data_IF_539517488475
#
_entry.id   IF_539517488475
#
_cell.length_a   1.000
_cell.length_b   1.000
_cell.length_c   1.000
_cell.angle_alpha   90.00
_cell.angle_beta   90.00
_cell.angle_gamma   90.00
#
_symmetry.space_group_name_H-M   'P 1'
#
loop_
_entity.id
_entity.type
_entity.pdbx_description
1 polymer ?
#
# COMPACT_ATOMS: atom_id res chain seq x y z
N UNK A 1 33.15 97.26 -36.84
CA UNK A 1 33.23 95.63 -36.78
C UNK A 1 33.26 94.78 -35.10
N UNK A 2 31.86 94.18 -35.32
CA UNK A 2 31.27 93.69 -34.36
C UNK A 2 32.04 92.09 -34.35
N UNK A 3 32.56 91.87 -33.29
CA UNK A 3 32.91 90.52 -33.38
C UNK A 3 31.97 89.33 -31.94
N UNK A 4 31.44 89.08 -33.14
CA UNK A 4 30.14 87.61 -32.10
C UNK A 4 30.94 86.79 -31.55
N UNK A 5 31.23 86.41 -30.62
CA UNK A 5 31.76 85.03 -29.66
C UNK A 5 30.39 84.11 -29.47
N UNK A 6 30.56 82.87 -30.10
CA UNK A 6 29.93 81.61 -30.16
C UNK A 6 30.16 81.01 -29.27
N UNK A 7 30.27 80.79 -27.86
CA UNK A 7 30.44 79.70 -27.19
C UNK A 7 29.64 78.39 -27.31
N UNK A 8 29.99 77.35 -28.04
CA UNK A 8 29.29 76.02 -27.70
C UNK A 8 29.77 75.28 -26.63
N UNK A 9 28.59 75.34 -26.10
CA UNK A 9 28.70 74.44 -24.07
C UNK A 9 28.15 72.95 -24.74
N UNK A 10 29.16 71.93 -24.61
CA UNK A 10 28.85 70.44 -24.88
C UNK A 10 28.60 69.68 -23.69
N UNK A 11 27.54 70.07 -23.49
CA UNK A 11 26.77 68.86 -22.19
C UNK A 11 26.98 67.24 -22.76
N UNK A 12 27.28 66.80 -21.71
CA UNK A 12 27.62 65.48 -21.62
C UNK A 12 26.61 64.71 -20.99
N UNK A 13 25.68 63.76 -21.73
CA UNK A 13 24.75 63.35 -20.86
C UNK A 13 25.30 61.80 -20.22
N UNK A 14 26.02 61.70 -19.29
CA UNK A 14 26.25 59.95 -18.67
C UNK A 14 24.74 59.29 -18.61
N UNK A 15 24.47 58.69 -19.57
CA UNK A 15 23.24 58.07 -19.40
C UNK A 15 23.71 56.47 -18.63
N UNK A 16 23.50 56.70 -17.35
CA UNK A 16 23.60 55.36 -16.27
C UNK A 16 22.61 54.09 -16.95
N UNK A 17 23.64 53.28 -18.04
CA UNK A 17 23.13 51.88 -18.18
C UNK A 17 22.81 50.84 -17.27
N UNK A 18 21.58 50.91 -16.23
CA UNK A 18 21.25 49.54 -14.97
C UNK A 18 21.73 48.26 -16.10
N UNK A 19 22.13 47.64 -15.66
CA UNK A 19 22.15 46.22 -16.15
C UNK A 19 20.38 45.41 -16.28
N UNK A 20 20.13 45.72 -17.94
CA UNK A 20 18.80 44.89 -17.98
C UNK A 20 18.87 43.79 -18.13
N UNK A 21 17.89 43.25 -17.27
CA UNK A 21 17.65 41.56 -16.73
C UNK A 21 17.42 40.75 -19.25
N UNK A 22 18.34 39.70 -18.55
CA UNK A 22 18.71 39.04 -19.74
C UNK A 22 16.78 38.67 -19.97
N UNK A 23 16.27 38.87 -21.22
CA UNK A 23 15.34 38.09 -22.25
C UNK A 23 15.64 37.41 -23.26
N UNK A 24 15.24 36.39 -23.18
CA UNK A 24 15.22 35.50 -24.53
C UNK A 24 13.83 34.67 -25.12
N UNK A 25 13.59 35.78 -26.35
CA UNK A 25 11.89 35.61 -26.87
C UNK A 25 10.91 36.12 -26.02
N UNK A 26 11.50 37.09 -25.06
CA UNK A 26 10.74 38.58 -24.72
C UNK A 26 11.52 39.78 -24.13
N UNK A 27 10.51 40.54 -24.88
CA UNK A 27 11.05 41.93 -24.42
C UNK A 27 10.74 42.63 -23.01
N UNK A 28 9.93 41.74 -22.34
CA UNK A 28 9.87 42.73 -20.77
C UNK A 28 10.00 41.20 -20.16
N UNK A 29 11.22 40.66 -19.67
CA UNK A 29 11.92 39.81 -18.98
C UNK A 29 10.89 39.74 -17.45
N UNK A 30 10.73 39.07 -16.66
CA UNK A 30 9.73 38.84 -15.62
C UNK A 30 11.29 39.82 -14.34
N UNK A 31 10.67 41.04 -13.78
CA UNK A 31 11.40 41.17 -12.95
C UNK A 31 12.28 40.99 -11.92
N UNK A 32 11.74 39.62 -11.27
CA UNK A 32 12.34 38.90 -10.47
C UNK A 32 13.67 37.93 -10.84
N UNK A 33 13.73 38.26 -12.16
CA UNK A 33 14.46 37.24 -13.04
C UNK A 33 15.88 37.82 -14.21
N UNK A 34 17.01 37.14 -13.47
CA UNK A 34 17.99 37.80 -14.05
C UNK A 34 18.18 37.41 -15.86
N UNK A 35 17.66 35.68 -15.71
CA UNK A 35 17.25 35.71 -16.79
C UNK A 35 15.94 34.96 -17.13
N UNK A 36 15.22 34.86 -18.35
CA UNK A 36 14.03 35.28 -18.41
C UNK A 36 13.98 34.53 -19.94
N UNK A 37 13.01 33.26 -20.37
CA UNK A 37 13.15 32.36 -21.66
C UNK A 37 11.84 32.18 -21.91
N UNK A 38 11.33 32.79 -22.58
CA UNK A 38 10.03 32.75 -23.42
C UNK A 38 9.86 32.21 -24.62
N UNK A 39 9.04 31.08 -25.30
CA UNK A 39 8.97 30.16 -26.38
C UNK A 39 7.92 29.32 -26.12
N UNK A 40 7.15 29.71 -27.47
CA UNK A 40 5.84 28.48 -27.83
C UNK A 40 6.53 27.18 -28.52
N UNK A 41 7.74 27.35 -28.65
CA UNK A 41 7.97 26.17 -30.10
C UNK A 41 9.44 25.72 -29.68
N UNK A 42 9.98 26.20 -28.67
CA UNK A 42 11.53 25.56 -28.32
C UNK A 42 11.68 25.45 -27.07
N UNK A 43 12.44 24.92 -26.58
CA UNK A 43 12.39 24.65 -25.35
C UNK A 43 14.64 25.20 -24.75
N UNK A 44 15.00 25.45 -23.12
CA UNK A 44 16.21 25.23 -23.04
C UNK A 44 17.06 24.00 -22.65
N UNK A 45 18.24 24.42 -23.48
CA UNK A 45 18.88 23.18 -23.43
C UNK A 45 19.80 23.26 -22.44
N UNK A 46 20.04 22.83 -21.64
CA UNK A 46 21.30 23.18 -20.26
C UNK A 46 22.16 22.65 -20.84
N UNK A 47 23.78 22.82 -20.39
CA UNK A 47 24.78 21.72 -20.56
C UNK A 47 24.76 20.59 -20.27
N UNK A 48 25.02 19.99 -21.79
CA UNK A 48 24.86 18.53 -21.88
C UNK A 48 26.54 17.38 -21.51
N UNK A 49 26.57 16.86 -20.44
CA UNK A 49 27.49 16.63 -20.00
C UNK A 49 27.34 14.90 -19.55
N UNK A 50 28.64 14.18 -19.40
CA UNK A 50 28.15 12.95 -18.72
C UNK A 50 28.76 13.00 -17.67
N UNK A 51 28.58 11.82 -16.60
CA UNK A 51 28.80 11.86 -15.22
C UNK A 51 29.95 12.07 -14.56
N UNK A 52 31.45 11.80 -15.75
CA UNK A 52 32.57 12.01 -15.84
C UNK A 52 32.68 13.44 -15.66
N UNK A 53 32.64 14.34 -16.87
CA UNK A 53 32.67 15.12 -17.07
C UNK A 53 31.93 16.68 -16.16
N UNK A 54 30.68 15.89 -15.87
CA UNK A 54 30.25 16.53 -14.57
C UNK A 54 31.05 16.93 -13.12
N UNK A 55 31.29 15.77 -12.96
CA UNK A 55 32.16 15.11 -12.04
C UNK A 55 33.54 16.28 -11.60
N UNK A 56 34.08 16.07 -13.07
CA UNK A 56 35.10 16.97 -13.54
C UNK A 56 34.90 18.71 -13.29
N UNK A 57 33.63 18.96 -13.16
CA UNK A 57 33.62 20.58 -12.88
C UNK A 57 34.30 20.93 -11.86
N UNK A 58 35.26 21.80 -12.21
CA UNK A 58 36.01 22.52 -11.06
C UNK A 58 34.81 24.57 -9.88
N UNK A 59 35.07 24.07 -8.75
CA UNK A 59 34.59 25.22 -8.13
C UNK A 59 32.95 25.32 -8.52
N UNK A 60 32.63 24.04 -8.06
CA UNK A 60 30.88 23.78 -8.26
C UNK A 60 30.02 24.37 -6.92
N UNK A 61 28.92 25.60 -7.84
CA UNK A 61 28.29 26.44 -6.90
C UNK A 61 26.85 25.82 -7.06
N UNK A 62 25.93 26.37 -5.54
CA UNK A 62 24.79 25.50 -5.43
C UNK A 62 23.87 26.18 -6.38
N UNK A 63 23.00 25.73 -7.05
CA UNK A 63 22.13 25.93 -7.56
C UNK A 63 22.53 25.72 -9.62
N UNK A 64 23.81 25.01 -9.53
CA UNK A 64 23.87 24.73 -11.06
C UNK A 64 23.39 23.69 -11.69
N UNK A 65 23.21 23.78 -12.39
CA UNK A 65 22.42 22.70 -12.81
C UNK A 65 22.95 22.19 -14.85
N UNK A 66 22.27 21.00 -15.29
CA UNK A 66 22.78 20.26 -16.34
C UNK A 66 22.03 19.15 -16.71
N UNK A 67 22.43 18.85 -17.71
CA UNK A 67 21.36 17.55 -18.14
C UNK A 67 22.63 16.54 -18.19
N UNK A 68 22.93 15.14 -17.19
CA UNK A 68 23.48 14.45 -17.21
C UNK A 68 23.37 13.49 -18.25
N UNK A 69 24.12 13.12 -19.45
CA UNK A 69 23.74 12.27 -20.72
C UNK A 69 24.06 10.73 -19.98
N UNK A 70 24.68 10.35 -19.09
CA UNK A 70 24.99 9.13 -18.58
C UNK A 70 23.71 8.29 -17.73
N UNK A 71 22.94 9.75 -17.13
CA UNK A 71 21.40 9.61 -16.20
C UNK A 71 20.63 9.76 -16.71
N UNK A 72 20.62 9.96 -18.28
CA UNK A 72 19.58 10.89 -18.71
C UNK A 72 18.51 11.70 -18.14
N UNK A 73 19.18 12.48 -17.25
CA UNK A 73 18.70 13.48 -16.89
C UNK A 73 18.90 15.01 -16.01
N UNK A 74 18.34 15.79 -15.69
CA UNK A 74 18.66 16.77 -15.24
C UNK A 74 18.95 16.87 -14.07
N UNK A 75 20.10 17.23 -13.51
CA UNK A 75 20.63 17.19 -11.88
C UNK A 75 21.47 18.19 -11.88
N UNK A 76 21.20 18.71 -10.31
CA UNK A 76 21.33 20.34 -9.45
C UNK A 76 22.06 20.15 -8.60
N UNK A 77 23.48 20.78 -8.73
CA UNK A 77 24.28 20.70 -7.26
C UNK A 77 23.92 21.56 -6.11
N UNK A 78 23.32 20.97 -5.46
CA UNK A 78 22.66 21.30 -3.82
C UNK A 78 23.98 22.64 -3.07
N UNK A 79 25.34 22.42 -3.28
CA UNK A 79 26.13 22.92 -2.28
C UNK A 79 27.27 21.84 -1.94
N UNK A 80 26.71 20.42 -2.11
CA UNK A 80 27.39 19.44 -1.48
C UNK A 80 27.37 18.58 -2.29
N UNK A 81 26.28 17.98 -3.01
CA UNK A 81 25.74 17.13 -4.02
C UNK A 81 25.58 17.39 -4.76
N UNK A 82 25.26 16.38 -5.91
CA UNK A 82 24.33 16.54 -7.39
C UNK A 82 23.23 16.09 -7.12
N UNK A 83 21.94 16.65 -7.13
CA UNK A 83 20.41 15.80 -7.00
C UNK A 83 19.52 15.52 -8.75
N UNK A 84 19.46 14.14 -8.73
CA UNK A 84 18.68 14.18 -9.66
C UNK A 84 17.09 14.25 -9.40
N UNK A 85 16.69 14.97 -10.84
CA UNK A 85 15.57 15.59 -10.53
C UNK A 85 14.50 14.89 -11.05
N UNK A 86 14.87 14.20 -12.00
CA UNK A 86 13.67 13.16 -12.68
C UNK A 86 13.32 11.65 -11.50
N UNK A 87 13.51 11.87 -10.62
CA UNK A 87 13.25 10.99 -9.56
C UNK A 87 14.81 10.12 -9.18
N UNK A 88 14.88 10.28 -8.34
CA UNK A 88 15.93 8.83 -7.82
C UNK A 88 15.30 8.65 -6.42
N UNK A 89 15.34 7.04 -6.60
CA UNK A 89 14.77 6.14 -5.24
C UNK A 89 15.83 6.64 -4.12
N UNK A 90 15.83 6.69 -2.92
CA UNK A 90 17.28 6.28 -2.21
C UNK A 90 18.06 4.78 -2.56
N UNK A 91 18.80 4.96 -2.78
CA UNK A 91 19.85 3.31 -3.25
C UNK A 91 19.10 2.34 -2.42
N UNK A 92 18.46 2.16 -1.83
CA UNK A 92 18.35 1.34 -0.75
C UNK A 92 16.59 0.66 -0.90
N UNK A 93 15.97 1.77 -2.16
CA UNK A 93 14.65 1.08 -2.46
C UNK A 93 14.53 0.85 -4.07
N UNK A 94 14.06 -0.54 -3.92
CA UNK A 94 15.03 -1.59 -5.03
C UNK A 94 13.38 -1.51 -6.11
N UNK A 95 12.28 -0.81 -5.68
CA UNK A 95 11.03 -0.79 -6.58
C UNK A 95 9.66 0.60 -5.65
N UNK A 96 9.22 1.02 -7.00
CA UNK A 96 8.45 1.81 -6.30
C UNK A 96 6.72 1.24 -7.50
N UNK A 97 5.65 1.08 -6.87
CA UNK A 97 4.67 1.11 -7.83
C UNK A 97 3.29 1.33 -7.18
N UNK A 98 2.84 2.46 -7.77
CA UNK A 98 1.70 3.14 -7.35
C UNK A 98 0.14 2.62 -8.21
N UNK A 99 -0.05 2.04 -7.69
CA UNK A 99 -1.26 0.81 -8.46
C UNK A 99 -2.78 1.10 -7.43
N UNK A 100 -3.84 1.28 -8.72
CA UNK A 100 -5.19 1.42 -7.74
C UNK A 100 -6.22 1.75 -9.03
N UNK A 101 -7.31 2.26 -9.07
CA UNK A 101 -8.08 2.71 -9.97
C UNK A 101 -8.80 4.00 -9.64
N UNK A 102 -9.97 4.19 -9.49
CA UNK A 102 -10.84 6.01 -9.74
C UNK A 102 -11.32 5.99 -8.48
N UNK A 103 -11.61 4.45 -7.05
CA UNK A 103 -11.94 5.26 -6.07
C UNK A 103 -10.79 4.54 -5.18
N UNK A 104 -11.26 4.18 -3.56
CA UNK A 104 -10.54 3.90 -2.87
C UNK A 104 -9.81 2.64 -2.80
N UNK A 105 -8.49 2.53 -3.14
CA UNK A 105 -8.16 1.55 -2.77
C UNK A 105 -6.42 1.37 -2.06
N UNK A 106 -6.96 -0.49 -0.98
CA UNK A 106 -6.06 -0.50 0.33
C UNK A 106 -5.08 -1.28 -0.05
N UNK A 107 -3.78 -1.29 0.45
CA UNK A 107 -2.77 -2.17 0.48
C UNK A 107 -2.83 -2.45 1.96
N UNK A 108 -3.92 -3.61 2.09
CA UNK A 108 -3.33 -4.25 3.81
C UNK A 108 -2.30 -5.15 3.99
N UNK A 109 -1.88 -6.09 3.10
CA UNK A 109 -1.17 -7.11 3.58
C UNK A 109 -0.05 -7.43 2.21
N UNK A 110 1.39 -7.69 2.31
CA UNK A 110 2.63 -7.92 1.44
C UNK A 110 3.26 -9.09 2.07
N UNK A 111 3.49 -9.77 1.46
CA UNK A 111 4.40 -11.09 1.57
C UNK A 111 5.48 -11.39 0.06
N UNK A 112 6.69 -11.83 0.45
CA UNK A 112 7.34 -11.98 -0.57
C UNK A 112 7.34 -13.34 -0.44
N UNK A 113 7.33 -13.79 -1.90
CA UNK A 113 6.67 -15.11 -2.74
C UNK A 113 8.37 -15.80 -2.88
N UNK A 114 8.05 -17.28 -2.79
CA UNK A 114 9.73 -18.05 -3.22
C UNK A 114 10.27 -17.69 -4.47
N UNK A 115 9.54 -17.19 -5.63
CA UNK A 115 10.13 -16.99 -6.89
C UNK A 115 10.90 -15.57 -6.39
N UNK A 116 10.57 -14.89 -5.60
CA UNK A 116 11.52 -13.58 -5.40
C UNK A 116 10.79 -12.28 -5.44
N UNK A 117 9.50 -12.60 -6.30
CA UNK A 117 8.26 -11.49 -6.16
C UNK A 117 7.94 -11.23 -4.83
N UNK A 118 6.39 -10.62 -5.47
CA UNK A 118 5.22 -10.61 -4.08
C UNK A 118 4.11 -10.34 -3.79
N UNK A 119 3.08 -10.89 -2.84
CA UNK A 119 1.79 -11.43 -3.32
C UNK A 119 1.40 -9.82 -2.38
N UNK A 120 0.62 -9.40 -3.12
CA UNK A 120 -0.34 -8.38 -2.29
C UNK A 120 -1.62 -8.57 -2.32
N UNK A 121 -2.38 -8.44 -0.66
CA UNK A 121 -3.79 -8.35 -0.28
C UNK A 121 -4.19 -7.35 -0.40
N UNK A 122 -5.23 -6.73 -0.68
CA UNK A 122 -5.87 -5.39 -0.34
C UNK A 122 -7.03 -5.50 -0.67
N UNK A 123 -8.16 -4.27 -0.50
CA UNK A 123 -9.55 -4.18 -0.91
C UNK A 123 -9.86 -3.01 -1.62
N UNK A 124 -10.92 -2.73 -2.59
CA UNK A 124 -11.02 -2.27 -3.52
C UNK A 124 -12.54 -1.33 -3.72
N UNK A 125 -12.57 -0.26 -3.79
CA UNK A 125 -14.36 0.22 -4.17
C UNK A 125 -14.34 0.46 -5.96
N UNK A 126 -12.69 0.74 -6.37
CA UNK A 126 -13.03 0.75 -7.62
C UNK A 126 -13.61 0.10 -8.56
N UNK A 127 -13.77 -0.12 -9.78
CA UNK A 127 -14.13 -1.47 -10.61
C UNK A 127 -13.90 -0.47 -11.94
N UNK A 128 -13.57 -1.42 -12.86
CA UNK A 128 -12.98 -1.61 -14.01
C UNK A 128 -12.07 -0.03 -14.98
N UNK A 129 -11.22 0.01 -13.92
CA UNK A 129 -10.13 1.63 -14.07
C UNK A 129 -8.59 1.41 -13.18
N UNK A 130 -7.96 2.01 -13.95
CA UNK A 130 -6.54 1.77 -13.62
C UNK A 130 -6.03 0.33 -14.00
N UNK A 131 -5.40 -0.13 -12.71
CA UNK A 131 -4.57 -1.58 -12.26
C UNK A 131 -6.23 -2.25 -12.14
N UNK A 132 -7.13 -1.95 -11.92
CA UNK A 132 -8.39 -2.84 -11.11
C UNK A 132 -9.50 -3.75 -12.00
N UNK A 133 -9.70 -4.58 -11.56
CA UNK A 133 -10.70 -5.44 -12.73
C UNK A 133 -12.01 -5.04 -12.59
N UNK A 134 -12.80 -5.71 -13.10
CA UNK A 134 -14.23 -5.42 -12.56
C UNK A 134 -15.40 -5.80 -11.32
N UNK A 135 -15.19 -4.75 -10.40
CA UNK A 135 -15.75 -4.81 -9.38
C UNK A 135 -17.21 -5.62 -9.27
N UNK A 136 -17.52 -6.22 -8.22
CA UNK A 136 -18.98 -6.88 -7.97
C UNK A 136 -19.88 -6.41 -6.85
N UNK A 137 -18.99 -5.75 -5.55
CA UNK A 137 -20.18 -5.33 -5.12
C UNK A 137 -19.75 -3.31 -4.66
N UNK A 138 -19.79 -2.95 -3.03
CA UNK A 138 -19.59 -1.69 -2.80
C UNK A 138 -17.99 -1.92 -2.17
N UNK A 139 -17.10 -3.48 -2.01
CA UNK A 139 -15.80 -2.81 -1.69
C UNK A 139 -15.57 -4.24 -1.90
N UNK A 140 -14.60 -4.48 -2.70
CA UNK A 140 -14.06 -6.09 -2.98
C UNK A 140 -12.66 -6.41 -2.82
N UNK A 141 -12.23 -7.79 -2.62
CA UNK A 141 -10.94 -8.20 -2.11
C UNK A 141 -10.33 -7.67 -3.29
N UNK A 142 -8.92 -7.24 -3.62
CA UNK A 142 -7.98 -7.19 -4.56
C UNK A 142 -6.68 -7.75 -4.29
N UNK A 143 -6.15 -8.60 -5.09
CA UNK A 143 -5.03 -9.72 -5.16
C UNK A 143 -4.10 -9.43 -6.44
N UNK A 144 -3.04 -8.95 -6.01
CA UNK A 144 -1.93 -8.51 -6.80
C UNK A 144 -0.52 -9.05 -6.78
N UNK A 145 -0.28 -10.04 -7.71
CA UNK A 145 0.68 -10.67 -7.88
C UNK A 145 1.80 -9.88 -8.99
N UNK A 146 3.06 -9.70 -7.94
CA UNK A 146 4.18 -8.74 -8.30
C UNK A 146 5.32 -9.46 -8.61
N UNK A 147 6.28 -9.00 -9.61
CA UNK A 147 7.74 -9.59 -10.35
C UNK A 147 8.43 -8.72 -8.60
N UNK A 148 9.60 -8.86 -8.72
CA UNK A 148 11.00 -8.91 -7.36
C UNK A 148 10.77 -7.12 -7.87
N UNK A 149 10.91 -6.77 -9.31
CA UNK A 149 10.79 -5.43 -9.56
C UNK A 149 9.30 -4.52 -9.63
N UNK A 150 8.60 -5.02 -8.75
CA UNK A 150 7.23 -4.65 -8.33
C UNK A 150 5.83 -4.55 -9.69
N UNK A 151 6.70 -5.02 -10.68
CA UNK A 151 5.81 -5.39 -11.86
C UNK A 151 4.34 -6.30 -11.63
N UNK A 152 3.09 -5.56 -12.33
CA UNK A 152 2.03 -6.72 -12.06
C UNK A 152 2.20 -8.44 -12.96
N UNK A 153 2.58 -9.02 -12.24
CA UNK A 153 2.20 -10.31 -13.42
C UNK A 153 1.04 -10.75 -13.42
N UNK A 154 0.13 -10.76 -12.54
CA UNK A 154 -1.19 -11.13 -12.35
C UNK A 154 -1.96 -10.05 -11.96
N UNK A 155 -3.13 -9.27 -12.03
CA UNK A 155 -3.99 -9.28 -10.16
C UNK A 155 -5.65 -9.66 -10.50
N UNK A 156 -6.38 -9.69 -9.30
CA UNK A 156 -7.71 -10.03 -9.09
C UNK A 156 -8.81 -9.77 -8.74
N UNK A 157 -9.86 -9.13 -8.59
CA UNK A 157 -10.56 -8.30 -8.23
C UNK A 157 -11.54 -9.68 -7.60
N UNK A 158 -11.94 -9.29 -6.17
CA UNK A 158 -12.70 -11.54 -6.00
C UNK A 158 -13.87 -10.67 -4.63
N UNK A 159 -15.11 -11.10 -4.87
CA UNK A 159 -15.70 -10.45 -3.77
C UNK A 159 -17.72 -10.80 -4.36
N UNK A 160 -18.31 -10.41 -3.79
CA UNK A 160 -20.09 -10.82 -3.60
C UNK A 160 -20.44 -9.16 -4.03
N UNK A 161 -22.03 -9.54 -3.81
CA UNK A 161 -22.53 -7.86 -4.32
C UNK A 161 -22.50 -6.93 -3.05
N UNK A 162 -21.80 -7.50 -2.17
CA UNK A 162 -21.81 -6.38 -0.76
C UNK A 162 -20.17 -6.27 -0.50
N UNK A 163 -20.21 -5.78 0.64
CA UNK A 163 -18.58 -5.48 1.48
C UNK A 163 -17.50 -7.12 1.52
N UNK A 164 -16.70 -7.04 0.83
CA UNK A 164 -15.65 -8.25 1.12
C UNK A 164 -14.16 -7.16 1.31
N UNK A 165 -13.65 -7.31 2.61
CA UNK A 165 -12.37 -6.74 3.07
C UNK A 165 -11.35 -7.71 3.43
N UNK A 166 -10.38 -8.06 2.56
CA UNK A 166 -8.84 -8.91 2.75
C UNK A 166 -8.11 -8.08 3.94
N UNK A 167 -8.00 -9.71 4.75
CA UNK A 167 -6.91 -9.11 5.73
C UNK A 167 -5.73 -9.64 5.47
N UNK A 168 -5.33 -10.94 5.29
CA UNK A 168 -3.91 -11.18 5.11
C UNK A 168 -4.04 -12.45 4.50
N UNK A 169 -3.18 -12.54 3.42
CA UNK A 169 -2.89 -13.14 2.33
C UNK A 169 -1.94 -14.06 2.88
N UNK A 170 -1.29 -15.86 1.97
CA UNK A 170 0.00 -15.79 2.41
C UNK A 170 0.05 -17.23 1.01
N UNK A 171 1.49 -17.05 0.73
CA UNK A 171 1.77 -18.03 -0.69
C UNK A 171 1.39 -19.39 0.52
N UNK A 172 1.34 -20.41 -0.16
CA UNK A 172 0.97 -21.68 0.09
C UNK A 172 2.24 -22.83 -0.44
N UNK A 173 2.83 -23.98 0.31
CA UNK A 173 3.38 -24.86 -0.27
C UNK A 173 3.85 -25.47 -1.38
N UNK A 174 2.37 -25.52 -2.15
CA UNK A 174 1.93 -25.79 -3.25
C UNK A 174 2.27 -24.38 -4.41
N UNK A 175 2.57 -23.50 -4.01
CA UNK A 175 2.87 -22.56 -5.32
C UNK A 175 1.45 -21.60 -5.37
N UNK A 176 0.52 -22.21 -4.46
CA UNK A 176 -0.76 -21.44 -4.59
C UNK A 176 -0.93 -20.08 -3.88
N UNK A 177 -1.94 -19.91 -2.84
CA UNK A 177 -2.28 -18.27 -2.04
C UNK A 177 -3.78 -18.88 -1.28
N UNK A 178 -3.67 -18.43 0.04
CA UNK A 178 -4.84 -19.13 0.96
C UNK A 178 -4.88 -17.66 1.20
N UNK A 179 -5.89 -16.82 1.41
CA UNK A 179 -6.29 -15.57 2.41
C UNK A 179 -7.85 -15.36 2.87
N UNK A 180 -7.72 -14.78 3.72
CA UNK A 180 -9.01 -14.73 4.80
C UNK A 180 -9.09 -13.05 4.43
N UNK A 181 -11.08 -12.70 4.74
CA UNK A 181 -11.73 -11.46 4.73
C UNK A 181 -12.61 -11.31 5.28
N UNK A 182 -13.13 -10.33 5.60
CA UNK A 182 -14.90 -9.93 6.50
C UNK A 182 -15.83 -9.69 5.32
N UNK A 183 -16.60 -10.57 5.25
CA UNK A 183 -17.88 -10.41 4.01
C UNK A 183 -19.25 -10.19 4.73
N UNK A 184 -19.60 -9.54 4.50
CA UNK A 184 -21.40 -8.97 4.48
C UNK A 184 -21.95 -9.90 3.19
N UNK A 185 -21.17 -9.99 2.13
CA UNK A 185 -21.98 -10.95 0.95
C UNK A 185 -22.79 -12.30 1.17
N UNK A 186 -23.61 -12.92 0.67
CA UNK A 186 -24.29 -13.88 0.88
C UNK A 186 -24.28 -14.40 -0.69
N UNK A 187 -24.32 -15.81 -0.92
CA UNK A 187 -24.63 -16.05 -2.29
C UNK A 187 -24.42 -15.50 -3.57
N UNK A 188 -23.35 -14.64 -3.55
CA UNK A 188 -23.35 -13.64 -4.80
C UNK A 188 -21.63 -13.73 -5.44
N UNK A 189 -21.56 -13.14 -6.64
CA UNK A 189 -20.41 -13.26 -7.31
C UNK A 189 -19.78 -14.23 -6.82
N UNK A 190 -18.56 -14.47 -6.19
CA UNK A 190 -17.24 -15.45 -6.15
C UNK A 190 -17.43 -15.87 -4.39
N UNK A 191 -18.07 -15.05 -4.13
CA UNK A 191 -18.76 -15.73 -2.38
C UNK A 191 -19.87 -16.76 -2.71
N UNK A 192 -19.52 -18.21 -2.21
CA UNK A 192 -20.15 -18.95 -2.59
C UNK A 192 -20.75 -19.65 -1.17
N UNK A 193 -21.94 -20.04 -0.72
CA UNK A 193 -22.53 -20.11 0.54
C UNK A 193 -23.78 -19.28 1.13
N UNK A 194 -23.96 -18.96 2.36
CA UNK A 194 -24.90 -18.76 2.78
C UNK A 194 -24.65 -18.01 4.07
N UNK A 195 -24.51 -16.45 4.01
CA UNK A 195 -24.27 -15.80 5.71
C UNK A 195 -25.11 -16.54 6.71
N UNK A 196 -24.08 -16.52 7.34
CA UNK A 196 -24.64 -17.32 8.93
C UNK A 196 -25.16 -15.87 9.76
N UNK A 197 -24.59 -14.85 9.58
CA UNK A 197 -24.67 -13.55 10.19
C UNK A 197 -24.58 -11.95 9.61
N UNK A 198 -24.28 -11.28 10.21
CA UNK A 198 -24.55 -10.14 9.29
C UNK A 198 -23.07 -9.82 8.87
N UNK A 199 -21.47 -10.15 9.37
CA UNK A 199 -20.75 -10.11 8.75
C UNK A 199 -19.49 -11.65 8.92
N UNK A 200 -19.59 -12.52 7.83
CA UNK A 200 -18.92 -13.63 8.00
C UNK A 200 -17.35 -13.21 7.58
N UNK A 201 -16.21 -14.33 8.23
CA UNK A 201 -15.07 -14.58 7.62
C UNK A 201 -15.12 -15.57 6.20
N UNK A 202 -14.68 -14.78 5.09
CA UNK A 202 -14.84 -15.54 4.09
C UNK A 202 -12.58 -16.13 3.75
N UNK A 203 -13.16 -16.92 3.62
CA UNK A 203 -11.83 -17.83 3.37
C UNK A 203 -11.46 -18.46 1.76
N UNK A 204 -10.31 -18.04 1.08
CA UNK A 204 -10.33 -18.19 -0.33
C UNK A 204 -8.76 -18.70 -0.82
N UNK A 205 -8.80 -19.92 -1.06
CA UNK A 205 -7.72 -20.48 -2.13
C UNK A 205 -7.61 -20.50 -3.28
N UNK A 206 -6.64 -19.94 -3.93
CA UNK A 206 -5.78 -19.72 -5.18
C UNK A 206 -4.73 -20.89 -5.20
N UNK A 207 -5.04 -21.07 -6.75
CA UNK A 207 -3.95 -21.72 -7.56
C UNK A 207 -2.65 -20.78 -7.91
N UNK A 208 -1.57 -21.25 -8.39
CA UNK A 208 -0.39 -20.51 -8.21
C UNK A 208 -1.01 -19.11 -9.93
N UNK A 209 -1.56 -19.30 -10.75
CA UNK A 209 -1.94 -18.49 -11.72
C UNK A 209 -3.12 -17.18 -10.87
N UNK A 210 -3.41 -17.74 -9.67
CA UNK A 210 -4.60 -16.50 -9.25
C UNK A 210 -5.94 -17.12 -9.44
N UNK A 211 -6.54 -18.04 -9.45
CA UNK A 211 -7.82 -19.19 -9.92
C UNK A 211 -8.08 -19.37 -8.81
N UNK A 212 -9.19 -19.22 -8.03
CA UNK A 212 -9.83 -19.48 -7.41
C UNK A 212 -10.10 -21.42 -7.45
N UNK A 213 -9.43 -22.17 -6.49
CA UNK A 213 -9.56 -23.59 -6.33
C UNK A 213 -10.82 -23.71 -5.08
N UNK A 214 -11.36 -22.87 -4.16
CA UNK A 214 -12.11 -23.25 -3.47
C UNK A 214 -12.45 -22.04 -2.17
N UNK A 215 -13.70 -21.76 -1.57
CA UNK A 215 -13.98 -20.61 -0.59
C UNK A 215 -14.73 -21.38 0.22
N UNK A 216 -14.86 -20.90 1.26
CA UNK A 216 -15.56 -20.85 2.47
C UNK A 216 -16.23 -19.46 2.94
N UNK A 217 -17.37 -19.51 3.74
CA UNK A 217 -17.70 -18.34 4.22
C UNK A 217 -18.21 -18.98 5.99
N UNK A 218 -17.33 -18.68 6.83
CA UNK A 218 -17.34 -19.00 8.14
C UNK A 218 -17.71 -18.25 9.34
N UNK A 219 -19.22 -18.62 10.20
CA UNK A 219 -19.31 -17.40 10.80
C UNK A 219 -20.84 -18.22 11.44
N UNK A 220 -21.04 -17.42 12.98
CA UNK A 220 -22.41 -17.66 13.76
C UNK A 220 -23.71 -16.75 13.14
N UNK A 221 -24.72 -16.11 14.10
CA UNK A 221 -25.44 -15.60 13.97
C UNK A 221 -25.53 -14.32 13.89
N UNK A 222 -24.08 -13.15 14.30
CA UNK A 222 -23.83 -12.18 14.11
C UNK A 222 -22.05 -11.94 13.54
N UNK A 223 -21.20 -10.75 13.91
CA UNK A 223 -20.69 -10.83 13.46
C UNK A 223 -19.41 -11.51 13.99
N UNK A 224 -18.88 -11.89 12.47
CA UNK A 224 -17.69 -13.11 12.90
C UNK A 224 -16.42 -12.12 12.26
N UNK A 225 -15.01 -11.42 12.42
CA UNK A 225 -14.19 -10.84 11.53
C UNK A 225 -12.82 -11.76 11.75
N UNK A 226 -12.44 -12.04 10.62
CA UNK A 226 -11.01 -12.74 10.16
C UNK A 226 -10.39 -11.20 10.20
N UNK A 227 -9.06 -12.21 10.46
CA UNK A 227 -7.35 -11.37 11.00
C UNK A 227 -6.23 -11.86 10.75
N UNK A 228 -6.09 -12.86 10.61
CA UNK A 228 -4.98 -13.81 10.32
C UNK A 228 -5.53 -15.17 9.72
N UNK A 229 -4.66 -15.81 8.72
CA UNK A 229 -4.45 -16.86 8.10
C UNK A 229 -3.70 -17.11 7.84
N UNK A 230 -3.06 -18.84 8.40
CA UNK A 230 -1.65 -19.38 8.06
C UNK A 230 -1.94 -20.96 7.22
N UNK A 231 -1.19 -21.28 6.51
CA UNK A 231 -0.80 -22.94 5.86
C UNK A 231 0.26 -23.43 7.11
N UNK A 232 -0.40 -24.70 8.15
CA UNK A 232 -0.17 -24.96 8.65
C UNK A 232 0.76 -26.52 8.27
N UNK A 233 1.43 -26.91 9.44
CA UNK A 233 2.71 -27.83 8.61
C UNK A 233 2.20 -29.22 8.15
N UNK A 234 0.70 -29.61 8.61
CA UNK A 234 -0.16 -30.87 8.12
C UNK A 234 -0.74 -30.13 6.75
N UNK A 235 -0.60 -29.63 6.29
CA UNK A 235 -1.02 -28.90 4.52
C UNK A 235 -2.75 -28.26 4.94
N UNK A 236 -3.31 -27.98 6.31
CA UNK A 236 -4.53 -27.07 6.54
C UNK A 236 -4.02 -25.70 6.76
N UNK A 237 -4.90 -25.25 7.33
CA UNK A 237 -4.58 -23.63 8.07
C UNK A 237 -5.46 -23.18 9.12
N UNK A 238 -5.24 -22.54 9.57
CA UNK A 238 -5.09 -21.74 11.13
C UNK A 238 -5.59 -20.53 10.95
N UNK A 239 -7.18 -20.24 10.79
CA UNK A 239 -7.51 -18.99 10.71
C UNK A 239 -8.02 -18.33 12.35
N UNK A 240 -7.39 -17.16 12.54
CA UNK A 240 -7.54 -16.18 13.45
C UNK A 240 -8.51 -15.12 12.91
N UNK A 241 -9.52 -14.98 14.22
CA UNK A 241 -10.58 -14.07 13.93
C UNK A 241 -11.10 -13.98 15.32
N UNK A 242 -12.13 -12.62 15.43
CA UNK A 242 -12.91 -12.92 16.86
C UNK A 242 -14.26 -12.58 16.23
N UNK A 243 -15.18 -13.10 17.20
CA UNK A 243 -16.51 -13.49 17.18
C UNK A 243 -17.32 -12.81 18.45
N UNK A 244 -18.58 -12.23 17.65
CA UNK A 244 -19.50 -11.37 18.87
C UNK A 244 -20.61 -12.75 18.85
N UNK A 245 -20.70 -13.73 17.52
CA UNK A 245 -21.21 -14.52 18.36
C UNK A 245 -21.43 -15.96 19.10
N UNK A 246 -22.74 -16.17 19.63
CA UNK A 246 -22.47 -17.27 20.64
C UNK A 246 -22.38 -18.81 19.43
N UNK A 247 -22.74 -19.84 20.21
CA UNK A 247 -23.16 -21.07 19.96
C UNK A 247 -24.22 -21.04 18.72
N UNK A 248 -23.80 -21.16 17.02
CA UNK A 248 -24.45 -20.96 16.51
C UNK A 248 -24.00 -21.43 15.01
N UNK A 249 -24.30 -21.96 14.13
CA UNK A 249 -23.64 -22.36 12.77
C UNK A 249 -22.09 -23.22 13.04
N UNK A 250 -21.11 -22.07 12.61
CA UNK A 250 -19.57 -22.89 12.42
C UNK A 250 -19.06 -22.31 14.02
N UNK A 251 -19.62 -21.42 14.42
CA UNK A 251 -19.35 -21.18 16.18
C UNK A 251 -19.67 -21.97 17.10
N UNK A 252 -18.84 -23.38 17.34
CA UNK A 252 -19.44 -24.37 18.42
C UNK A 252 -19.72 -24.22 19.87
N UNK A 253 -19.52 -23.39 20.29
CA UNK A 253 -18.99 -23.12 21.65
C UNK A 253 -19.91 -21.85 21.98
N UNK A 254 -20.62 -22.08 23.19
CA UNK A 254 -21.16 -20.51 24.20
C UNK A 254 -20.01 -19.33 24.26
N UNK A 255 -20.06 -18.38 23.72
CA UNK A 255 -19.56 -16.73 23.84
C UNK A 255 -18.94 -16.86 25.79
N UNK A 256 -17.85 -16.23 25.69
CA UNK A 256 -17.91 -15.64 27.31
C UNK A 256 -18.52 -14.55 27.38
N UNK A 257 -18.52 -13.75 26.34
CA UNK A 257 -18.76 -12.16 26.66
C UNK A 257 -19.34 -11.59 25.33
N UNK A 258 -18.49 -10.38 25.01
CA UNK A 258 -19.07 -9.57 24.41
C UNK A 258 -18.37 -9.97 22.74
N UNK A 259 -17.40 -10.12 22.42
CA UNK A 259 -16.44 -10.90 21.64
C UNK A 259 -15.22 -11.29 22.17
N UNK A 260 -15.31 -12.64 21.81
CA UNK A 260 -14.23 -13.32 22.10
C UNK A 260 -13.43 -13.86 20.89
N UNK A 261 -11.90 -14.36 21.08
CA UNK A 261 -11.16 -14.61 20.25
C UNK A 261 -11.75 -15.62 19.12
N UNK A 262 -11.65 -16.44 18.12
CA UNK A 262 -12.11 -17.00 17.57
C UNK A 262 -10.64 -17.75 16.42
N UNK A 263 -10.61 -19.16 16.87
CA UNK A 263 -9.22 -19.63 16.25
C UNK A 263 -10.10 -21.29 15.23
N UNK A 264 -9.98 -21.01 14.64
CA UNK A 264 -10.58 -22.08 13.31
C UNK A 264 -9.45 -22.77 12.29
N UNK A 265 -9.27 -24.03 12.91
CA UNK A 265 -8.12 -25.08 12.12
C UNK A 265 -9.52 -25.89 10.50
N UNK A 266 -8.81 -26.00 9.70
CA UNK A 266 -9.32 -25.84 8.77
C UNK A 266 -8.03 -27.02 8.28
N UNK A 267 -8.96 -27.97 7.09
CA UNK A 267 -8.34 -29.19 6.35
C UNK A 267 -7.76 -28.20 4.98
N UNK A 268 -6.78 -29.44 4.75
CA UNK A 268 -6.16 -28.70 3.22
C UNK A 268 -7.61 -28.12 2.27
N UNK A 269 -8.31 -28.78 2.50
CA UNK A 269 -9.47 -28.63 1.42
C UNK A 269 -10.51 -27.69 2.03
N UNK A 270 -10.57 -27.10 2.90
CA UNK A 270 -11.00 -25.97 3.90
C UNK A 270 -12.18 -26.54 4.84
N UNK A 271 -12.48 -27.57 5.05
CA UNK A 271 -13.18 -28.24 6.19
C UNK A 271 -12.73 -27.66 7.66
N UNK A 272 -13.80 -27.28 8.32
CA UNK A 272 -13.73 -27.27 9.50
C UNK A 272 -13.19 -29.10 10.39
N UNK A 273 -11.86 -28.69 11.20
CA UNK A 273 -11.54 -29.53 11.96
C UNK A 273 -11.81 -29.25 13.13
N UNK A 274 -11.79 -28.37 13.53
CA UNK A 274 -11.97 -27.96 15.04
C UNK A 274 -12.15 -26.28 15.10
N UNK A 275 -12.81 -25.31 16.21
CA UNK A 275 -13.03 -24.47 16.07
C UNK A 275 -12.93 -24.06 17.63
N UNK A 276 -12.32 -22.88 18.36
CA UNK A 276 -12.28 -22.64 19.99
C UNK A 276 -12.74 -21.28 20.02
N UNK A 277 -13.49 -20.84 20.87
CA UNK A 277 -13.36 -19.51 21.54
C UNK A 277 -13.03 -18.98 22.59
N UNK A 278 -12.18 -18.15 22.70
CA UNK A 278 -11.31 -17.90 23.46
C UNK A 278 -11.53 -16.59 24.15
N UNK A 279 -12.46 -16.09 25.59
CA UNK A 279 -12.11 -15.09 26.02
C UNK A 279 -12.77 -14.36 27.48
N UNK A 280 -13.58 -13.61 27.49
CA UNK A 280 -13.62 -13.38 29.51
C UNK A 280 -15.30 -12.42 28.82
N UNK A 281 -15.55 -12.01 30.10
CA UNK A 281 -16.95 -10.91 30.37
C UNK A 281 -16.97 -10.13 29.26
N UNK A 282 -15.95 -9.44 28.47
CA UNK A 282 -16.10 -8.30 28.30
C UNK A 282 -15.42 -8.80 26.35
N UNK A 283 -14.43 -7.78 25.66
CA UNK A 283 -14.29 -8.16 24.20
C UNK A 283 -12.66 -8.33 24.49
N UNK A 284 -12.50 -9.46 23.65
CA UNK A 284 -11.27 -10.07 23.12
C UNK A 284 -11.31 -9.88 21.53
N UNK A 285 -10.41 -9.38 21.17
CA UNK A 285 -10.30 -9.12 19.36
C UNK A 285 -8.66 -10.02 19.16
N UNK A 286 -9.08 -10.82 17.91
CA UNK A 286 -7.41 -11.80 18.02
C UNK A 286 -7.14 -10.92 16.88
N UNK A 287 -6.02 -10.32 16.92
CA UNK A 287 -4.96 -9.49 15.93
C UNK A 287 -3.96 -10.38 14.34
N UNK A 288 -3.46 -11.43 15.75
CA UNK A 288 -1.93 -12.70 14.74
C UNK A 288 -2.47 -13.81 15.67
N UNK A 289 -2.09 -15.06 14.21
CA UNK A 289 -2.26 -16.46 15.02
C UNK A 289 -0.50 -16.83 14.31
N UNK A 290 -0.05 -17.67 14.63
CA UNK A 290 1.17 -18.56 14.45
C UNK A 290 0.87 -19.84 14.86
N UNK A 291 1.37 -20.80 13.64
CA UNK A 291 1.93 -22.09 14.47
C UNK A 291 3.17 -22.16 14.80
N UNK A 292 3.08 -22.59 16.18
CA UNK A 292 4.74 -22.83 16.82
C UNK A 292 5.42 -24.44 16.13
N UNK A 293 6.55 -24.00 16.37
CA UNK A 293 7.60 -25.35 15.87
C UNK A 293 7.35 -26.57 16.75
N UNK A 294 6.69 -26.86 18.17
CA UNK A 294 6.03 -28.00 18.51
C UNK A 294 4.80 -28.27 17.91
N UNK A 295 4.06 -27.36 16.97
CA UNK A 295 3.28 -27.63 16.28
C UNK A 295 1.90 -27.30 16.84
N UNK A 296 1.86 -26.34 18.28
CA UNK A 296 1.09 -25.36 18.85
C UNK A 296 0.59 -24.30 17.99
N UNK A 297 0.02 -23.96 19.01
CA UNK A 297 -0.40 -22.29 18.32
C UNK A 297 -0.15 -21.07 19.00
N UNK A 298 0.14 -20.22 18.66
CA UNK A 298 0.43 -18.76 19.82
C UNK A 298 -0.55 -17.93 19.00
N UNK A 299 -1.35 -17.32 19.59
CA UNK A 299 -2.21 -15.76 19.12
C UNK A 299 -2.42 -14.50 19.87
N UNK A 300 -2.26 -13.77 19.19
CA UNK A 300 -2.45 -12.31 20.22
C UNK A 300 -3.22 -11.56 19.42
N UNK A 301 -3.79 -10.07 20.87
CA UNK A 301 -4.92 -9.40 20.01
C UNK A 301 -4.55 -8.54 21.13
N UNK A 302 -6.11 -7.85 21.71
CA UNK A 302 -6.44 -7.55 22.97
C UNK A 302 -7.71 -7.89 23.77
N UNK A 303 -7.65 -7.57 25.38
CA UNK A 303 -8.53 -8.31 26.05
C UNK A 303 -9.02 -6.54 26.83
N UNK A 304 -10.48 -6.45 27.43
CA UNK A 304 -11.02 -5.87 27.90
C UNK A 304 -11.88 -6.24 29.02
N UNK A 305 -10.87 -7.44 29.21
CA UNK A 305 -11.28 -8.44 30.83
C UNK A 305 -10.43 -8.42 31.60
N UNK A 306 -10.88 -8.67 32.93
CA UNK A 306 -10.21 -8.77 34.03
C UNK A 306 -10.12 -9.89 34.96
N UNK A 307 -9.43 -11.16 34.80
CA UNK A 307 -9.76 -12.23 35.37
C UNK A 307 -10.91 -13.26 35.45
N UNK A 308 -11.47 -13.42 33.89
CA UNK A 308 -12.77 -13.61 33.83
C UNK A 308 -12.25 -14.88 32.80
N UNK A 309 -13.05 -15.86 32.03
CA UNK A 309 -13.20 -16.65 31.25
C UNK A 309 -11.84 -17.94 31.03
N UNK A 310 -11.09 -17.16 29.89
CA UNK A 310 -9.93 -17.97 29.57
C UNK A 310 -8.73 -16.46 29.78
N UNK A 311 -9.26 -15.33 30.22
CA UNK A 311 -8.26 -14.26 30.26
C UNK A 311 -7.95 -14.57 31.84
N UNK A 312 -6.24 -14.59 32.02
CA UNK A 312 -6.01 -14.76 33.40
C UNK A 312 -5.11 -13.39 33.46
N UNK A 313 -5.06 -12.79 34.78
CA UNK A 313 -4.60 -11.13 35.46
C UNK A 313 -5.34 -10.61 35.86
N UNK A 314 -5.03 -9.29 35.87
CA UNK A 314 -5.78 -7.72 36.29
C UNK A 314 -5.24 -6.94 35.10
N UNK A 315 -6.41 -6.14 34.31
CA UNK A 315 -6.33 -5.60 33.35
C UNK A 315 -5.50 -4.08 34.47
N UNK A 316 -4.26 -3.66 33.64
CA UNK A 316 -3.84 -2.25 34.12
C UNK A 316 -4.17 -0.93 33.16
N UNK A 317 -5.18 -1.65 32.09
CA UNK A 317 -5.42 -0.03 31.20
C UNK A 317 -7.16 0.09 30.21
N UNK A 318 -7.16 0.28 29.70
CA UNK A 318 -8.43 0.24 29.06
C UNK A 318 -8.23 -1.32 28.05
N UNK A 319 -7.54 -1.31 26.98
CA UNK A 319 -7.10 -2.56 26.61
C UNK A 319 -5.84 -3.17 27.00
N UNK A 320 -5.80 -4.37 27.25
CA UNK A 320 -4.35 -4.94 27.22
C UNK A 320 -4.27 -6.00 26.47
N UNK A 321 -2.94 -6.50 26.02
CA UNK A 321 -2.36 -7.13 24.71
C UNK A 321 -2.73 -8.39 25.68
N UNK A 322 -3.39 -9.63 24.96
CA UNK A 322 -3.72 -10.68 25.16
C UNK A 322 -2.91 -11.74 24.25
N UNK A 323 -2.14 -12.63 24.95
CA UNK A 323 -1.61 -14.09 24.06
C UNK A 323 -2.28 -15.27 24.77
#
# INVERSE_FOLDING_TARGET
MQKLIVIFVLVATCLNLSAQNVGIGTNTPDPSAILDISSTSKGFLPPRMSSTERNGIANKVAGLMIYNTTTGCVEMYNGSSWINLCSSLPSSVLAKSLLGGNQNDLGNFIQQTADGGYIVGGSTESSLSGDVGLGKGEKDCWVIKLTATGAITWNKVLGGSAFDDLRQIQQTADGGYIFCASSTSSNSGDVTGTSNGNMDCWVVKLNAAGDTLWTKLLGGAEADLATSIQQTADGGYILGAYSFSSESADVSIPSNGLSDFWVVKLSSTGAIQWNRLLGGLFEEELNAIRQTADGGYIATGYTTSSATGNVTGTLHGVRDVWV
#
